data_IF_685438981581
#
_entry.id   IF_685438981581
#
_cell.length_a   1.000
_cell.length_b   1.000
_cell.length_c   1.000
_cell.angle_alpha   90.00
_cell.angle_beta   90.00
_cell.angle_gamma   90.00
#
_symmetry.space_group_name_H-M   'P 1'
#
loop_
_entity.id
_entity.type
_entity.pdbx_description
1 polymer ?
#
# COMPACT_ATOMS: atom_id res chain seq x y z
N UNK A 1 16.93 -63.37 4.24
CA UNK A 1 17.92 -62.71 4.37
C UNK A 1 18.55 -62.18 3.18
N UNK A 2 18.87 -60.82 2.73
CA UNK A 2 19.07 -59.72 2.11
C UNK A 2 19.43 -58.69 2.58
N UNK A 3 20.90 -58.46 1.90
CA UNK A 3 22.27 -57.87 2.70
C UNK A 3 22.26 -56.48 2.12
N UNK A 4 22.54 -55.69 3.24
CA UNK A 4 22.64 -54.35 3.16
C UNK A 4 23.95 -53.76 2.52
N UNK A 5 24.07 -52.95 1.70
CA UNK A 5 24.89 -52.46 1.30
C UNK A 5 25.05 -50.92 1.85
N UNK A 6 26.11 -49.92 2.24
CA UNK A 6 26.14 -48.90 2.73
C UNK A 6 27.04 -47.48 1.83
N UNK A 7 26.42 -46.19 1.81
CA UNK A 7 27.28 -45.15 2.33
C UNK A 7 28.29 -44.85 1.39
N UNK A 8 29.37 -43.56 0.85
CA UNK A 8 28.25 -42.40 1.01
C UNK A 8 28.85 -41.58 -0.10
N UNK A 9 28.71 -39.92 0.01
CA UNK A 9 29.01 -38.89 -0.19
C UNK A 9 28.79 -37.48 0.24
N UNK A 10 28.86 -37.04 1.05
CA UNK A 10 28.87 -35.55 0.92
C UNK A 10 30.04 -34.57 0.29
N UNK A 11 29.29 -33.16 -0.26
CA UNK A 11 30.73 -31.95 -0.43
C UNK A 11 29.68 -31.13 -0.20
N UNK A 12 30.72 -30.42 0.84
CA UNK A 12 29.71 -28.95 1.30
C UNK A 12 31.28 -28.33 0.73
N UNK A 13 30.53 -27.24 -0.07
CA UNK A 13 31.90 -26.07 -0.54
C UNK A 13 31.26 -24.68 0.26
N UNK A 14 31.61 -24.31 1.11
CA UNK A 14 32.28 -23.01 1.47
C UNK A 14 32.48 -21.95 0.68
N UNK A 15 32.41 -21.41 0.31
CA UNK A 15 33.40 -20.33 -0.42
C UNK A 15 33.30 -19.00 0.94
N UNK A 16 34.30 -18.94 1.58
CA UNK A 16 34.96 -17.79 2.23
C UNK A 16 35.44 -16.68 1.36
N UNK A 17 34.91 -15.31 1.26
CA UNK A 17 35.62 -14.70 0.83
C UNK A 17 35.43 -13.69 1.63
N UNK A 18 36.84 -13.51 2.35
CA UNK A 18 37.59 -12.60 3.16
C UNK A 18 38.08 -11.09 2.02
N UNK A 19 37.63 -10.28 1.91
CA UNK A 19 38.70 -8.86 1.14
C UNK A 19 38.50 -7.80 2.24
N UNK A 20 40.00 -7.53 3.23
CA UNK A 20 40.39 -6.36 3.95
C UNK A 20 39.59 -4.89 3.89
N UNK A 21 38.92 -4.72 4.86
CA UNK A 21 39.20 -2.93 5.07
C UNK A 21 40.32 -2.58 4.57
N UNK A 22 40.48 -1.17 4.30
CA UNK A 22 41.29 0.43 4.69
C UNK A 22 41.32 1.01 3.94
N UNK A 23 40.60 2.60 4.73
CA UNK A 23 40.63 3.91 3.66
C UNK A 23 39.66 4.56 4.36
N UNK A 24 40.28 5.31 4.91
CA UNK A 24 40.15 6.54 6.17
C UNK A 24 39.49 7.81 5.09
N UNK A 25 38.54 8.28 5.71
CA UNK A 25 38.02 9.80 5.38
C UNK A 25 36.78 10.06 6.28
N UNK A 26 36.99 11.03 7.33
CA UNK A 26 36.28 11.84 7.80
C UNK A 26 36.12 13.07 7.23
N UNK A 27 34.59 13.69 7.19
CA UNK A 27 34.31 14.68 7.39
C UNK A 27 33.10 15.33 8.17
N UNK A 28 32.97 15.60 8.87
CA UNK A 28 31.73 16.07 9.93
C UNK A 28 31.39 17.71 9.45
N UNK A 29 30.51 17.91 8.67
CA UNK A 29 30.30 19.37 8.67
C UNK A 29 28.84 19.45 9.20
N UNK A 30 28.59 19.96 10.16
CA UNK A 30 28.00 21.13 10.93
C UNK A 30 26.69 21.51 10.40
N UNK A 31 25.94 21.44 11.54
CA UNK A 31 24.40 22.18 11.47
C UNK A 31 24.41 23.82 11.32
N UNK A 32 23.59 24.38 10.87
CA UNK A 32 23.55 25.51 11.02
C UNK A 32 22.18 25.51 10.68
N UNK A 33 21.45 26.02 12.37
CA UNK A 33 20.63 27.49 12.26
C UNK A 33 20.78 28.55 11.85
N UNK A 34 20.16 29.38 11.61
CA UNK A 34 20.29 30.67 12.13
C UNK A 34 19.32 31.27 13.08
N UNK A 35 19.57 31.89 14.01
CA UNK A 35 18.82 32.59 15.14
C UNK A 35 18.48 33.59 14.49
N UNK A 36 17.22 33.92 15.33
CA UNK A 36 15.90 35.33 14.84
C UNK A 36 16.91 36.80 15.60
N UNK A 37 17.07 37.54 14.70
CA UNK A 37 17.17 39.34 14.99
C UNK A 37 15.94 39.50 14.98
N UNK A 38 15.63 40.37 16.14
CA UNK A 38 15.09 41.48 16.69
C UNK A 38 15.64 42.44 16.79
N UNK A 39 15.02 43.83 15.75
CA UNK A 39 15.12 44.82 16.10
C UNK A 39 14.25 46.16 15.61
N UNK A 40 13.78 46.89 16.52
CA UNK A 40 13.07 48.04 16.54
C UNK A 40 13.36 48.88 16.26
N UNK A 41 12.24 49.66 15.34
CA UNK A 41 11.85 50.96 15.63
C UNK A 41 10.38 51.62 15.05
N UNK A 42 9.82 52.47 15.97
CA UNK A 42 8.68 52.88 15.20
C UNK A 42 8.80 53.77 14.46
N UNK A 43 6.87 54.35 14.19
CA UNK A 43 6.72 55.88 14.20
C UNK A 43 5.20 55.98 14.15
N UNK A 44 4.68 56.78 15.35
CA UNK A 44 3.10 56.69 14.83
C UNK A 44 2.24 57.18 13.72
N UNK A 45 1.33 58.04 13.27
CA UNK A 45 -0.51 57.19 14.24
C UNK A 45 -1.60 58.02 13.41
N UNK A 46 -2.87 57.12 13.99
CA UNK A 46 -4.36 57.93 13.77
C UNK A 46 -5.08 56.87 13.42
N UNK A 47 -5.88 56.79 15.01
CA UNK A 47 -6.98 57.62 15.74
C UNK A 47 -8.55 57.30 14.12
N UNK A 48 -9.56 56.73 14.17
CA UNK A 48 -10.67 57.03 15.40
C UNK A 48 -11.74 55.74 14.55
N UNK A 49 -12.43 54.70 15.45
CA UNK A 49 -13.63 54.66 16.12
C UNK A 49 -14.24 53.52 16.54
N UNK A 50 -14.54 53.48 18.04
CA UNK A 50 -15.67 53.46 19.15
C UNK A 50 -16.38 52.04 18.56
N UNK A 51 -16.54 51.75 19.55
CA UNK A 51 -17.65 50.45 19.48
C UNK A 51 -17.58 49.49 21.31
N UNK A 52 -18.00 50.94 21.54
CA UNK A 52 -18.33 49.84 23.29
C UNK A 52 -19.11 48.63 23.49
N UNK A 53 -18.32 47.71 24.18
CA UNK A 53 -19.31 47.24 25.15
C UNK A 53 -18.35 46.41 26.48
N UNK A 54 -19.00 46.33 28.08
CA UNK A 54 -18.34 46.70 29.22
C UNK A 54 -18.16 45.17 29.56
N UNK A 55 -17.60 45.11 30.76
CA UNK A 55 -17.40 44.02 31.89
C UNK A 55 -17.37 42.26 31.04
N UNK A 56 -16.53 41.87 31.82
CA UNK A 56 -15.63 41.53 33.23
C UNK A 56 -14.70 40.96 33.09
N UNK A 57 -13.78 41.18 33.91
CA UNK A 57 -12.42 40.56 34.24
C UNK A 57 -12.62 39.53 35.40
N UNK A 58 -12.51 38.37 35.29
CA UNK A 58 -11.57 37.77 36.46
C UNK A 58 -10.28 37.12 36.03
N UNK A 59 -9.68 37.31 36.50
CA UNK A 59 -8.06 36.49 36.26
C UNK A 59 -8.22 34.72 36.74
N UNK A 60 -7.80 34.27 35.64
CA UNK A 60 -7.32 32.84 35.96
C UNK A 60 -6.10 32.33 35.00
N UNK A 61 -4.83 32.10 35.44
CA UNK A 61 -4.14 31.08 35.18
C UNK A 61 -4.37 30.43 34.40
N UNK A 62 -3.28 30.42 33.36
CA UNK A 62 -2.84 29.74 32.22
C UNK A 62 -3.23 28.07 32.03
N UNK A 63 -3.64 27.87 30.84
CA UNK A 63 -3.58 26.22 30.17
C UNK A 63 -3.46 26.84 28.59
N UNK A 64 -2.31 26.65 28.34
CA UNK A 64 -1.88 26.44 26.76
C UNK A 64 -2.86 25.20 26.34
N UNK A 65 -4.51 25.00 26.31
CA UNK A 65 -5.03 23.81 26.00
C UNK A 65 -4.99 24.56 24.18
N UNK A 66 -3.85 24.22 23.03
CA UNK A 66 -3.81 23.76 21.60
C UNK A 66 -5.40 23.15 21.73
N UNK A 67 -6.47 23.98 21.58
CA UNK A 67 -8.21 23.47 21.47
C UNK A 67 -7.55 22.97 20.08
N UNK A 68 -7.34 21.79 19.43
CA UNK A 68 -7.58 20.78 18.33
C UNK A 68 -8.78 21.58 17.33
N UNK A 69 -8.26 22.23 16.62
CA UNK A 69 -9.45 22.64 15.08
C UNK A 69 -10.81 21.51 15.21
N UNK A 70 -11.81 21.73 15.20
CA UNK A 70 -12.74 20.38 14.97
C UNK A 70 -11.97 19.25 13.89
N UNK A 71 -12.06 18.45 13.97
CA UNK A 71 -11.83 17.44 12.44
C UNK A 71 -12.75 17.66 11.53
N UNK A 72 -12.53 18.23 10.29
CA UNK A 72 -12.97 17.96 9.11
C UNK A 72 -13.28 16.52 9.11
N UNK A 73 -14.53 16.11 8.91
CA UNK A 73 -14.93 14.73 8.61
C UNK A 73 -14.79 14.33 7.39
N UNK A 74 -14.14 15.27 6.86
CA UNK A 74 -13.32 15.36 5.15
C UNK A 74 -12.43 15.57 5.16
N UNK A 75 -11.70 15.83 5.77
CA UNK A 75 -9.94 15.63 5.69
C UNK A 75 -9.51 13.99 5.79
N UNK A 76 -8.45 13.45 4.72
CA UNK A 76 -7.87 12.98 4.15
C UNK A 76 -7.17 12.45 5.44
N UNK A 77 -6.30 13.66 5.41
CA UNK A 77 -5.07 13.24 6.44
C UNK A 77 -5.39 13.21 7.90
N UNK A 78 -6.40 13.18 8.02
CA UNK A 78 -6.98 12.45 9.81
C UNK A 78 -7.33 10.94 9.91
N UNK A 79 -6.23 10.44 10.77
CA UNK A 79 -6.87 9.12 10.76
C UNK A 79 -7.83 8.14 11.08
N UNK A 80 -9.14 9.59 11.48
CA UNK A 80 -10.34 8.98 12.23
C UNK A 80 -10.55 8.76 10.92
N UNK A 81 -10.85 9.57 9.82
CA UNK A 81 -11.38 9.63 8.64
C UNK A 81 -11.12 8.20 7.15
N UNK A 82 -9.74 7.13 8.11
CA UNK A 82 -9.52 6.65 7.07
C UNK A 82 -9.69 4.67 7.67
N UNK A 83 -10.29 4.45 7.05
CA UNK A 83 -10.44 2.73 7.20
C UNK A 83 -9.70 1.58 6.43
N UNK A 84 -9.38 0.31 6.55
CA UNK A 84 -8.32 -0.54 5.75
C UNK A 84 -9.84 -0.90 4.44
N UNK A 85 -9.61 -0.86 3.13
CA UNK A 85 -10.30 -1.44 2.31
C UNK A 85 -10.55 -2.76 1.85
N UNK A 86 -11.51 -3.57 2.20
CA UNK A 86 -11.87 -4.83 2.30
C UNK A 86 -13.21 -5.56 1.61
N UNK A 87 -13.63 -6.46 1.46
CA UNK A 87 -14.51 -7.05 1.10
C UNK A 87 -16.09 -6.13 1.74
N UNK A 88 -16.10 -6.18 2.54
CA UNK A 88 -17.30 -5.47 3.08
C UNK A 88 -17.83 -3.98 2.67
N UNK A 89 -16.39 -2.74 2.44
CA UNK A 89 -16.61 -1.82 2.16
C UNK A 89 -16.60 -1.28 0.76
N UNK A 90 -16.48 -2.43 -0.29
CA UNK A 90 -15.72 -2.36 -1.50
C UNK A 90 -16.45 -3.30 -2.57
N UNK A 91 -16.85 -2.78 -3.89
CA UNK A 91 -17.19 -3.75 -4.95
C UNK A 91 -15.66 -3.97 -5.52
N UNK A 92 -15.65 -5.40 -5.59
CA UNK A 92 -14.26 -6.08 -5.99
C UNK A 92 -14.99 -6.91 -7.53
N UNK A 93 -14.38 -6.02 -8.81
CA UNK A 93 -14.50 -7.13 -9.87
C UNK A 93 -13.11 -7.83 -10.90
N UNK A 94 -12.97 -8.80 -11.02
CA UNK A 94 -11.75 -9.23 -11.87
C UNK A 94 -12.17 -9.39 -13.33
N UNK A 95 -11.44 -8.98 -14.14
CA UNK A 95 -11.71 -9.53 -16.01
C UNK A 95 -11.00 -9.26 -16.28
N UNK A 96 -10.21 -10.73 -17.42
CA UNK A 96 -9.21 -10.84 -18.45
C UNK A 96 -9.03 -9.59 -19.25
N UNK A 97 -8.51 -9.06 -19.64
CA UNK A 97 -8.28 -7.99 -20.08
C UNK A 97 -7.46 -8.55 -21.96
N UNK A 98 -8.18 -7.84 -23.53
CA UNK A 98 -7.92 -8.22 -24.18
C UNK A 98 -5.99 -7.82 -24.89
N UNK A 99 -5.69 -6.70 -24.01
CA UNK A 99 -4.31 -6.45 -24.45
C UNK A 99 -3.63 -5.65 -23.31
N UNK A 100 -2.88 -5.95 -22.33
CA UNK A 100 -1.66 -6.92 -22.69
C UNK A 100 -2.49 -8.38 -22.72
N UNK A 101 -1.91 -9.06 -23.76
CA UNK A 101 -1.82 -10.69 -23.37
C UNK A 101 -1.97 -11.16 -22.04
N UNK A 102 -2.67 -12.07 -21.69
CA UNK A 102 -2.85 -13.17 -20.31
C UNK A 102 -2.78 -12.00 -19.13
N UNK A 103 -3.25 -10.69 -19.34
CA UNK A 103 -3.76 -10.22 -17.66
C UNK A 103 -4.92 -10.16 -18.05
N UNK A 104 -4.82 -10.18 -16.59
CA UNK A 104 -6.60 -9.83 -16.07
C UNK A 104 -6.41 -8.42 -14.73
N UNK A 105 -7.68 -7.43 -15.09
CA UNK A 105 -7.52 -6.55 -14.25
C UNK A 105 -8.45 -6.62 -13.14
N UNK A 106 -8.27 -6.50 -11.80
CA UNK A 106 -8.59 -6.49 -10.32
C UNK A 106 -9.04 -4.81 -10.56
N UNK A 107 -10.40 -4.57 -10.07
CA UNK A 107 -10.68 -3.38 -9.95
C UNK A 107 -11.47 -3.27 -8.16
N UNK A 108 -11.07 -2.48 -7.60
CA UNK A 108 -11.95 -1.63 -6.07
C UNK A 108 -12.43 -0.96 -6.15
N UNK A 109 -13.62 -0.71 -5.78
CA UNK A 109 -14.25 0.41 -6.00
C UNK A 109 -14.72 0.39 -4.63
N UNK A 110 -14.22 1.81 -3.54
CA UNK A 110 -14.86 2.28 -2.12
C UNK A 110 -16.16 2.60 -2.21
N UNK A 111 -16.82 1.77 -1.55
CA UNK A 111 -18.51 2.03 -1.27
C UNK A 111 -18.71 2.54 0.07
N UNK A 112 -17.94 2.90 0.99
CA UNK A 112 -18.31 3.25 2.27
C UNK A 112 -18.23 4.91 1.69
N UNK A 113 -18.47 5.13 3.35
CA UNK A 113 -18.30 6.67 3.60
C UNK A 113 -17.34 7.27 4.35
N UNK A 114 -15.83 6.78 4.24
CA UNK A 114 -14.50 7.55 4.64
C UNK A 114 -13.94 6.85 3.55
N UNK A 115 -12.46 7.47 3.79
CA UNK A 115 -11.15 7.26 2.80
C UNK A 115 -11.01 5.81 3.32
N UNK A 116 -10.69 4.68 2.31
CA UNK A 116 -10.14 3.76 3.04
C UNK A 116 -8.48 3.31 2.21
N UNK A 117 -7.71 2.67 2.42
CA UNK A 117 -6.36 2.51 2.23
C UNK A 117 -6.20 1.00 1.47
N UNK A 118 -5.63 0.91 0.58
CA UNK A 118 -5.19 -0.18 0.21
C UNK A 118 -3.98 -0.76 -0.05
N UNK A 119 -3.46 -1.80 1.35
CA UNK A 119 -2.27 -1.66 1.50
C UNK A 119 -1.84 -2.91 0.87
N UNK A 120 -0.95 -2.61 0.61
CA UNK A 120 0.73 -3.52 -0.55
C UNK A 120 -0.49 -4.27 -1.84
N UNK A 121 -0.67 -5.62 -1.83
CA UNK A 121 -1.31 -5.98 -3.08
C UNK A 121 -2.24 -6.92 -2.45
N UNK A 122 -3.12 -7.17 -3.50
CA UNK A 122 -4.10 -8.55 -3.45
C UNK A 122 -3.82 -9.36 -3.04
N UNK A 123 -4.23 -10.36 -2.34
CA UNK A 123 -3.48 -11.85 -1.96
C UNK A 123 -4.69 -12.97 -2.89
N UNK A 124 -4.56 -13.27 -3.88
CA UNK A 124 -5.19 -14.12 -4.96
C UNK A 124 -5.58 -15.58 -4.29
N UNK A 125 -6.62 -16.07 -3.96
CA UNK A 125 -6.90 -17.05 -4.17
C UNK A 125 -7.40 -18.14 -5.36
N UNK A 126 -6.89 -18.87 -6.21
CA UNK A 126 -7.76 -19.33 -6.67
C UNK A 126 -7.98 -20.71 -7.26
N UNK A 127 -9.33 -21.41 -6.88
CA UNK A 127 -10.02 -22.82 -6.54
C UNK A 127 -9.59 -22.86 -5.23
N UNK A 128 -8.89 -23.96 -5.29
CA UNK A 128 -8.21 -24.86 -4.20
C UNK A 128 -6.27 -24.82 -4.31
N UNK A 129 -6.06 -23.20 -4.94
CA UNK A 129 -4.49 -22.69 -5.13
C UNK A 129 -3.78 -22.86 -3.64
N UNK A 130 -2.61 -23.87 -3.76
CA UNK A 130 -2.12 -23.72 -2.42
C UNK A 130 -0.51 -23.51 -1.90
N UNK A 131 -0.66 -21.92 -2.80
CA UNK A 131 0.59 -21.19 -2.79
C UNK A 131 -0.44 -19.58 -3.35
N UNK A 132 0.57 -18.71 -2.59
CA UNK A 132 0.51 -17.34 -3.05
C UNK A 132 1.11 -16.52 -3.99
N UNK A 133 0.05 -16.03 -4.61
CA UNK A 133 1.13 -15.14 -6.10
C UNK A 133 2.31 -13.71 -5.71
N UNK A 134 3.34 -13.85 -5.85
CA UNK A 134 4.04 -12.70 -5.36
C UNK A 134 3.86 -11.17 -6.24
N UNK A 135 3.85 -10.45 -5.84
CA UNK A 135 3.82 -8.89 -6.27
C UNK A 135 5.05 -9.12 -7.44
N UNK A 136 4.31 -8.08 -7.94
CA UNK A 136 5.50 -7.40 -8.82
C UNK A 136 6.05 -6.57 -8.34
N UNK A 137 7.86 -6.56 -7.59
CA UNK A 137 8.11 -5.72 -7.01
C UNK A 137 8.88 -4.25 -7.29
N UNK A 138 8.62 -4.18 -8.36
CA UNK A 138 8.66 -2.82 -9.59
C UNK A 138 7.37 -1.78 -9.44
N UNK A 139 6.38 -2.19 -9.37
CA UNK A 139 5.07 -1.84 -9.11
C UNK A 139 4.70 -1.70 -8.11
N UNK A 140 5.68 -1.60 -6.67
CA UNK A 140 5.48 -0.81 -5.55
C UNK A 140 5.33 0.99 -5.22
N UNK A 141 4.04 1.46 -5.26
CA UNK A 141 3.31 2.74 -5.01
C UNK A 141 4.56 3.03 -4.37
N UNK A 142 4.58 4.65 -4.26
CA UNK A 142 5.19 5.37 -3.21
C UNK A 142 4.90 5.77 -2.13
N UNK A 143 3.74 5.87 -2.34
CA UNK A 143 2.57 5.50 -1.21
C UNK A 143 1.21 4.84 -1.38
N UNK A 144 0.77 4.96 -0.03
CA UNK A 144 -0.08 3.29 0.15
C UNK A 144 -1.29 3.97 -0.59
N UNK A 145 -1.92 3.33 -1.69
CA UNK A 145 -3.29 3.74 -2.32
C UNK A 145 -4.48 4.36 -1.60
N UNK A 146 -4.54 5.37 -1.56
CA UNK A 146 -6.10 5.97 -1.01
C UNK A 146 -6.91 6.00 -1.80
N UNK A 147 -8.47 5.59 -1.17
CA UNK A 147 -9.82 5.71 -2.18
C UNK A 147 -10.91 6.28 -1.46
N UNK A 148 -10.72 7.68 -2.22
CA UNK A 148 -11.97 8.42 -1.26
C UNK A 148 -13.47 7.85 -1.40
N UNK A 149 -14.59 8.05 -0.83
CA UNK A 149 -15.73 7.41 -1.77
C UNK A 149 -16.72 7.20 -2.80
N UNK A 150 -16.83 6.31 -3.44
CA UNK A 150 -16.86 6.24 -4.58
C UNK A 150 -15.29 5.95 -5.53
N UNK A 151 -14.49 6.19 -5.30
CA UNK A 151 -12.91 6.17 -5.66
C UNK A 151 -12.33 4.87 -6.57
N UNK A 152 -12.16 4.40 -7.11
CA UNK A 152 -11.42 2.93 -7.82
C UNK A 152 -10.09 3.06 -7.72
N UNK A 153 -9.22 1.85 -6.89
CA UNK A 153 -8.02 1.48 -7.22
C UNK A 153 -7.55 0.17 -8.01
N UNK A 154 -6.74 -0.42 -8.49
CA UNK A 154 -6.94 -1.51 -9.49
C UNK A 154 -5.44 -2.10 -8.83
N UNK A 155 -5.96 -3.21 -9.64
CA UNK A 155 -4.31 -4.02 -9.67
C UNK A 155 -4.46 -5.33 -11.10
N UNK A 156 -3.09 -5.47 -11.91
CA UNK A 156 -2.76 -6.20 -12.68
C UNK A 156 -2.97 -7.17 -12.23
N UNK A 157 -2.84 -8.63 -12.87
CA UNK A 157 -2.51 -9.84 -13.11
C UNK A 157 -1.98 -9.84 -14.24
N UNK A 158 -0.86 -10.75 -14.02
CA UNK A 158 -0.22 -11.37 -15.32
C UNK A 158 -0.22 -13.15 -14.79
N UNK A 159 -1.26 -13.50 -15.96
CA UNK A 159 -2.01 -14.80 -15.50
C UNK A 159 -0.95 -15.82 -15.74
N UNK A 160 -0.22 -15.44 -16.86
CA UNK A 160 1.18 -16.55 -17.31
C UNK A 160 1.85 -15.61 -18.33
N UNK A 161 3.28 -16.02 -18.37
CA UNK A 161 4.18 -15.46 -18.97
C UNK A 161 3.99 -16.23 -20.75
N UNK A 162 4.29 -14.87 -21.40
CA UNK A 162 4.16 -15.23 -22.87
C UNK A 162 5.06 -15.97 -23.59
N UNK A 163 6.40 -16.16 -22.48
CA UNK A 163 7.39 -17.01 -23.14
C UNK A 163 7.40 -18.47 -23.18
N UNK A 164 6.18 -19.14 -22.25
CA UNK A 164 5.94 -20.34 -21.75
C UNK A 164 6.44 -21.04 -20.93
N UNK A 165 7.10 -20.06 -20.27
CA UNK A 165 8.42 -20.46 -19.04
C UNK A 165 7.23 -21.50 -17.99
N UNK A 166 6.08 -21.31 -17.81
CA UNK A 166 5.35 -21.49 -17.13
C UNK A 166 4.76 -23.19 -17.23
N UNK A 167 4.60 -23.67 -15.36
CA UNK A 167 4.33 -25.21 -15.40
C UNK A 167 3.05 -24.83 -14.93
N UNK A 168 2.37 -26.41 -14.86
CA UNK A 168 0.91 -26.21 -13.96
C UNK A 168 -0.05 -25.85 -14.30
N UNK A 169 -0.35 -25.05 -15.56
CA UNK A 169 -0.98 -24.53 -15.96
C UNK A 169 -2.35 -25.10 -15.81
N UNK A 170 -3.29 -24.65 -15.47
CA UNK A 170 -5.27 -24.84 -15.27
C UNK A 170 -5.94 -23.76 -15.34
N UNK A 171 -7.29 -23.95 -15.13
CA UNK A 171 -8.30 -23.17 -15.61
C UNK A 171 -9.48 -22.72 -14.34
N UNK A 172 -9.25 -21.37 -13.55
CA UNK A 172 -10.01 -21.64 -12.28
C UNK A 172 -11.18 -21.21 -12.78
N UNK A 173 -12.47 -21.59 -11.86
CA UNK A 173 -13.61 -20.87 -11.80
C UNK A 173 -14.46 -19.93 -10.68
N UNK A 174 -13.70 -20.31 -9.54
CA UNK A 174 -13.61 -19.38 -8.64
C UNK A 174 -12.05 -18.38 -7.63
N UNK A 175 -12.45 -17.27 -8.04
CA UNK A 175 -11.44 -15.91 -7.05
C UNK A 175 -11.47 -15.95 -5.86
N UNK A 176 -10.97 -15.91 -5.19
CA UNK A 176 -10.87 -15.23 -3.63
C UNK A 176 -9.74 -13.92 -3.79
N UNK A 177 -10.34 -12.81 -3.39
CA UNK A 177 -9.29 -11.49 -3.32
C UNK A 177 -9.03 -11.05 -1.77
N UNK A 178 -7.78 -11.28 -1.21
CA UNK A 178 -7.99 -11.18 0.04
C UNK A 178 -7.66 -9.31 -0.01
N UNK A 179 -7.74 -9.22 1.47
CA UNK A 179 -7.13 -7.72 1.79
C UNK A 179 -6.11 -7.77 2.68
N UNK A 180 -5.06 -7.05 2.73
CA UNK A 180 -4.43 -6.78 3.50
C UNK A 180 -4.06 -6.09 4.44
N UNK A 181 -3.62 -6.17 5.87
CA UNK A 181 -3.55 -5.25 6.91
C UNK A 181 -2.86 -4.25 6.82
N UNK A 182 -2.27 -3.55 7.76
CA UNK A 182 -1.44 -2.15 7.88
C UNK A 182 0.16 -3.26 8.42
N UNK A 183 0.28 -4.61 8.36
CA UNK A 183 1.43 -5.37 8.62
C UNK A 183 1.48 -5.91 7.29
N UNK A 184 2.96 -6.17 7.08
CA UNK A 184 2.84 -6.83 5.62
C UNK A 184 1.88 -8.36 5.75
N UNK A 185 1.42 -9.25 5.04
CA UNK A 185 0.65 -10.21 5.20
C UNK A 185 -0.77 -10.69 6.54
N UNK A 186 -0.67 -9.61 7.17
CA UNK A 186 -1.96 -9.73 8.10
C UNK A 186 -3.26 -9.74 7.42
N UNK A 187 -4.04 -9.75 8.01
CA UNK A 187 -5.45 -9.93 7.50
C UNK A 187 -6.35 -8.35 7.53
N UNK A 188 -6.45 -7.89 6.10
CA UNK A 188 -7.42 -6.56 6.15
C UNK A 188 -8.80 -6.66 6.36
N UNK A 189 -9.43 -7.79 7.02
CA UNK A 189 -10.83 -8.20 6.70
C UNK A 189 -11.40 -8.70 5.83
N UNK A 190 -12.79 -9.09 5.55
CA UNK A 190 -13.36 -9.48 4.92
C UNK A 190 -12.89 -10.06 3.09
N UNK A 191 -12.29 -10.80 2.61
CA UNK A 191 -12.04 -10.84 1.35
C UNK A 191 -12.88 -11.01 0.60
N UNK A 192 -12.73 -10.64 -0.80
CA UNK A 192 -13.89 -10.23 -2.05
C UNK A 192 -14.01 -11.83 -2.94
N UNK A 193 -14.89 -11.79 -3.26
CA UNK A 193 -15.15 -13.30 -4.30
C UNK A 193 -16.02 -12.70 -5.75
N UNK A 194 -15.56 -11.97 -6.32
CA UNK A 194 -15.30 -11.33 -7.80
C UNK A 194 -15.50 -12.55 -8.85
N UNK A 195 -16.93 -12.41 -9.48
CA UNK A 195 -17.05 -13.16 -10.61
C UNK A 195 -16.52 -13.31 -11.57
N UNK A 196 -15.75 -14.48 -11.86
CA UNK A 196 -15.01 -14.92 -12.85
C UNK A 196 -15.99 -15.38 -14.16
N UNK A 197 -15.12 -14.66 -15.76
CA UNK A 197 -15.91 -15.44 -16.93
C UNK A 197 -16.76 -17.05 -16.50
N UNK A 198 -18.05 -17.26 -17.60
CA UNK A 198 -18.01 -18.65 -17.28
C UNK A 198 -17.26 -19.89 -17.60
N UNK A 199 -16.42 -19.74 -18.72
CA UNK A 199 -15.53 -19.91 -19.49
C UNK A 199 -14.06 -20.56 -18.50
N UNK A 200 -14.27 -19.40 -17.10
CA UNK A 200 -12.83 -19.45 -16.32
C UNK A 200 -11.94 -18.84 -16.63
N UNK A 201 -10.51 -18.60 -15.77
CA UNK A 201 -9.53 -17.94 -16.43
C UNK A 201 -8.55 -18.95 -16.28
N UNK A 202 -7.64 -19.02 -17.32
CA UNK A 202 -6.08 -19.62 -16.93
C UNK A 202 -5.17 -18.79 -16.47
N UNK A 203 -4.47 -19.84 -15.69
CA UNK A 203 -3.19 -19.15 -14.95
C UNK A 203 -2.11 -20.36 -15.66
N UNK A 204 -1.18 -20.15 -14.75
CA UNK A 204 0.12 -21.14 -14.86
C UNK A 204 0.63 -20.74 -13.47
N UNK A 205 1.89 -20.84 -13.22
CA UNK A 205 3.49 -21.08 -12.03
C UNK A 205 3.92 -19.52 -12.00
N UNK A 206 3.14 -18.92 -13.04
CA UNK A 206 4.50 -17.91 -13.66
C UNK A 206 3.41 -16.86 -13.13
N UNK A 207 1.81 -16.69 -12.69
CA UNK A 207 1.11 -15.46 -12.05
C UNK A 207 1.78 -14.95 -11.09
N UNK A 208 1.80 -13.60 -11.36
CA UNK A 208 2.19 -12.51 -10.67
C UNK A 208 1.14 -11.35 -10.26
N UNK A 209 1.40 -10.52 -9.43
CA UNK A 209 0.51 -9.55 -9.50
C UNK A 209 1.28 -8.17 -9.24
N UNK A 210 0.42 -6.89 -9.72
CA UNK A 210 0.71 -6.47 -9.11
C UNK A 210 0.22 -5.36 -7.68
N UNK A 211 1.08 -4.06 -7.01
CA UNK A 211 0.98 -4.00 -5.82
C UNK A 211 -0.45 -2.81 -6.66
N UNK A 212 -1.38 -2.54 -4.89
CA UNK A 212 -2.90 -1.78 -5.59
C UNK A 212 -2.10 -0.62 -6.11
N UNK A 213 -2.85 -0.32 -7.25
CA UNK A 213 -2.32 1.45 -7.91
C UNK A 213 -3.50 2.58 -8.35
N UNK A 214 -3.61 3.64 -8.55
CA UNK A 214 -4.40 4.69 -8.46
C UNK A 214 -4.25 4.39 -10.14
N UNK A 215 -3.29 4.39 -10.37
CA UNK A 215 -3.76 4.31 -12.19
C UNK A 215 -3.94 2.95 -12.90
N UNK A 216 -5.39 2.48 -13.83
CA UNK A 216 -5.09 1.52 -14.54
C UNK A 216 -4.40 0.93 -15.43
N UNK A 217 -3.87 1.89 -16.19
CA UNK A 217 -3.40 1.83 -17.35
C UNK A 217 -1.62 1.20 -16.89
N UNK A 218 -1.09 2.06 -15.78
CA UNK A 218 0.35 1.39 -15.01
C UNK A 218 0.30 0.11 -14.54
N UNK A 219 -1.58 -0.12 -13.87
CA UNK A 219 -1.76 -1.46 -13.56
C UNK A 219 -1.60 -2.62 -14.67
N UNK A 220 -1.91 -2.26 -15.27
CA UNK A 220 -1.73 -3.28 -16.97
C UNK A 220 -0.37 -2.93 -17.94
N UNK A 221 0.32 -2.20 -17.26
CA UNK A 221 1.84 -2.12 -18.06
C UNK A 221 2.94 -3.15 -17.02
N UNK A 222 2.43 -3.58 -16.37
CA UNK A 222 3.46 -4.89 -15.63
C UNK A 222 2.93 -6.05 -15.98
#
# INVERSE_FOLDING_TARGET
MRKYHALPVALVAALALTACEDGTGTQDEGAAKPQLTSSAKATTAATDTKGTNAGTATNAKGANSNAAKPADPTDPADPANRVSCNGSNTTVTAKPVPRPLNHMLITVKNTGSKYCDLTYFPVLRFDEMQWVPQPMQESKPQAVTTLAPGESGYAGVLLSAADGSGAGGTTARKLTVGFQGRTPNSSGGPSAVPQLPAKGVYYDSTLTVTYWLTDRDEALSY
#
